data_IF_754633160451
#
_entry.id   IF_754633160451
#
_cell.length_a   1.000
_cell.length_b   1.000
_cell.length_c   1.000
_cell.angle_alpha   90.00
_cell.angle_beta   90.00
_cell.angle_gamma   90.00
#
_symmetry.space_group_name_H-M   'P 1'
#
loop_
_entity.id
_entity.type
_entity.pdbx_description
1 polymer ?
#
# COMPACT_ATOMS: atom_id res chain seq x y z
N UNK A 1 -12.01 -28.51 -15.19
CA UNK A 1 -11.37 -27.62 -13.90
C UNK A 1 -11.30 -26.29 -14.08
N UNK A 2 -11.85 -25.32 -13.83
CA UNK A 2 -11.31 -23.90 -14.23
C UNK A 2 -10.22 -23.54 -13.33
N UNK A 3 -9.26 -23.22 -13.86
CA UNK A 3 -8.12 -22.55 -13.18
C UNK A 3 -8.55 -21.18 -13.11
N UNK A 4 -8.88 -20.42 -11.28
CA UNK A 4 -8.53 -19.32 -11.08
C UNK A 4 -7.32 -18.92 -11.02
N UNK A 5 -7.50 -17.50 -12.21
CA UNK A 5 -6.29 -17.13 -11.73
C UNK A 5 -6.60 -15.76 -10.72
N UNK A 6 -5.53 -15.43 -9.57
CA UNK A 6 -5.81 -14.20 -9.00
C UNK A 6 -4.28 -13.25 -9.17
N UNK A 7 -4.93 -11.51 -10.39
CA UNK A 7 -4.07 -11.11 -10.55
C UNK A 7 -4.00 -9.95 -9.59
N UNK A 8 -3.21 -9.68 -8.77
CA UNK A 8 -2.65 -8.59 -7.92
C UNK A 8 -2.79 -7.08 -9.37
N UNK A 9 -3.11 -5.63 -8.98
CA UNK A 9 -2.69 -4.79 -9.82
C UNK A 9 -2.97 -4.89 -11.55
N UNK A 10 -3.93 -5.86 -11.57
CA UNK A 10 -4.70 -5.44 -13.00
C UNK A 10 -5.22 -4.12 -13.27
N UNK A 11 -5.19 -3.30 -14.55
CA UNK A 11 -5.19 -2.31 -15.37
C UNK A 11 -5.86 -2.49 -17.00
N UNK A 12 -6.44 -1.33 -16.80
CA UNK A 12 -7.30 -1.28 -18.19
C UNK A 12 -6.05 -1.38 -19.02
N UNK A 13 -6.23 -2.14 -20.44
CA UNK A 13 -4.91 -1.45 -21.36
C UNK A 13 -5.23 -0.63 -22.07
N UNK A 14 -6.49 -0.08 -22.59
CA UNK A 14 -7.01 1.13 -23.11
C UNK A 14 -6.12 1.80 -22.92
N UNK A 15 -5.38 2.07 -21.50
CA UNK A 15 -4.52 3.33 -21.16
C UNK A 15 -2.97 3.24 -21.07
N UNK A 16 -2.33 4.12 -21.31
CA UNK A 16 -0.98 4.12 -20.74
C UNK A 16 -0.44 3.19 -19.61
N UNK A 17 -0.03 2.54 -19.75
CA UNK A 17 0.70 1.93 -18.28
C UNK A 17 1.00 2.81 -17.76
N UNK A 18 1.99 3.59 -17.66
CA UNK A 18 2.92 4.59 -17.85
C UNK A 18 2.11 5.58 -16.51
N UNK A 19 0.66 5.96 -17.33
CA UNK A 19 -0.27 6.73 -16.04
C UNK A 19 -0.73 6.52 -14.79
N UNK A 20 -0.75 5.05 -14.73
CA UNK A 20 -0.88 4.33 -13.25
C UNK A 20 0.25 4.38 -12.56
N UNK A 21 1.65 3.65 -13.25
CA UNK A 21 2.93 4.18 -12.53
C UNK A 21 2.88 5.50 -12.01
N UNK A 22 2.99 6.37 -12.74
CA UNK A 22 2.69 7.81 -12.35
C UNK A 22 1.94 8.18 -11.38
N UNK A 23 1.15 7.64 -11.62
CA UNK A 23 -0.02 7.94 -10.45
C UNK A 23 0.10 7.68 -9.20
N UNK A 24 0.52 6.03 -9.28
CA UNK A 24 0.73 5.39 -7.84
C UNK A 24 1.90 5.85 -7.21
N UNK A 25 2.75 6.84 -8.12
CA UNK A 25 4.33 7.05 -7.40
C UNK A 25 4.18 8.99 -6.97
N UNK A 26 3.03 9.42 -7.73
CA UNK A 26 2.72 11.31 -7.53
C UNK A 26 3.93 11.61 -8.78
N UNK A 27 4.23 10.61 -9.57
CA UNK A 27 5.63 11.25 -10.59
C UNK A 27 4.78 12.12 -11.83
N UNK A 28 5.66 12.54 -12.82
CA UNK A 28 4.47 13.07 -13.72
C UNK A 28 4.01 14.27 -13.81
N UNK A 29 3.23 14.25 -13.96
CA UNK A 29 1.69 15.11 -14.16
C UNK A 29 1.06 15.30 -12.31
N UNK A 30 1.18 14.49 -11.76
CA UNK A 30 0.15 13.83 -10.71
C UNK A 30 1.22 13.68 -9.70
N UNK A 31 1.50 15.03 -9.70
CA UNK A 31 2.44 15.73 -7.89
C UNK A 31 1.25 16.07 -7.32
N UNK A 32 1.49 15.77 -5.60
CA UNK A 32 0.24 16.28 -5.22
C UNK A 32 0.11 17.75 -5.43
N UNK A 33 -1.55 17.76 -5.06
CA UNK A 33 -2.00 19.05 -4.96
C UNK A 33 -2.12 19.44 -6.51
N UNK A 34 -1.86 19.16 -7.49
CA UNK A 34 -2.02 19.13 -8.97
C UNK A 34 -3.44 18.86 -9.22
N UNK A 35 -4.31 19.64 -9.57
CA UNK A 35 -5.28 20.42 -10.11
C UNK A 35 -5.84 19.91 -11.77
N UNK A 36 -7.45 19.55 -11.90
CA UNK A 36 -7.56 19.66 -13.17
C UNK A 36 -6.35 18.56 -13.98
N UNK A 37 -6.54 17.14 -13.36
CA UNK A 37 -5.56 16.18 -14.41
C UNK A 37 -6.67 15.72 -15.36
N UNK A 38 -6.17 15.08 -16.01
CA UNK A 38 -6.49 14.17 -17.12
C UNK A 38 -6.24 12.79 -17.44
N UNK A 39 -6.91 11.52 -17.71
CA UNK A 39 -6.12 10.99 -18.86
C UNK A 39 -6.49 10.41 -19.85
N UNK A 40 -5.78 10.52 -21.50
CA UNK A 40 -6.79 10.17 -22.40
C UNK A 40 -6.19 8.41 -22.37
N UNK A 41 -7.08 7.74 -23.01
CA UNK A 41 -6.86 6.63 -23.95
C UNK A 41 -5.55 6.38 -24.81
N UNK A 42 -4.98 5.56 -24.97
CA UNK A 42 -4.21 5.62 -26.46
C UNK A 42 -4.86 5.84 -27.87
N UNK A 43 -5.99 5.41 -27.76
CA UNK A 43 -7.05 5.89 -28.94
C UNK A 43 -7.29 6.86 -29.02
N UNK A 44 -7.35 8.38 -28.21
CA UNK A 44 -8.07 9.11 -28.06
C UNK A 44 -9.48 9.47 -27.81
N UNK A 45 -9.87 8.33 -27.53
CA UNK A 45 -11.67 8.17 -27.93
C UNK A 45 -12.17 8.47 -26.43
N UNK A 46 -11.53 8.15 -24.99
CA UNK A 46 -11.64 8.31 -24.29
C UNK A 46 -10.98 9.42 -23.01
N UNK A 47 -11.20 10.17 -22.39
CA UNK A 47 -10.57 11.20 -21.31
C UNK A 47 -11.50 10.90 -20.17
N UNK A 48 -10.90 10.82 -19.13
CA UNK A 48 -10.87 10.83 -17.88
C UNK A 48 -10.48 11.90 -17.04
N UNK A 49 -11.59 12.36 -16.21
CA UNK A 49 -10.98 13.76 -15.56
C UNK A 49 -11.38 13.26 -14.05
N UNK A 50 -10.16 14.15 -13.44
CA UNK A 50 -9.84 14.59 -12.03
C UNK A 50 -10.35 15.49 -11.07
N UNK A 51 -11.35 15.57 -10.29
CA UNK A 51 -12.30 16.87 -9.98
C UNK A 51 -11.55 17.37 -8.45
N UNK A 52 -10.65 16.45 -8.10
CA UNK A 52 -10.32 16.66 -6.62
C UNK A 52 -8.58 17.03 -7.15
N UNK A 53 -7.69 18.00 -6.24
CA UNK A 53 -6.22 17.57 -5.79
C UNK A 53 -5.82 16.39 -5.59
N UNK A 54 -4.63 16.08 -6.35
CA UNK A 54 -4.30 14.75 -6.59
C UNK A 54 -3.60 14.76 -5.12
N UNK A 55 -3.97 13.61 -4.25
CA UNK A 55 -3.61 13.38 -2.91
C UNK A 55 -2.11 12.98 -2.99
N UNK A 56 -1.39 13.52 -1.91
CA UNK A 56 -0.12 13.03 -1.49
C UNK A 56 -0.06 11.50 -1.17
N UNK A 57 0.63 10.77 -1.86
CA UNK A 57 0.75 9.35 -1.25
C UNK A 57 2.27 8.77 -0.50
N UNK A 58 2.80 10.00 0.02
CA UNK A 58 4.10 9.72 0.82
C UNK A 58 4.04 9.16 2.40
N UNK A 59 2.83 9.14 2.35
CA UNK A 59 1.90 7.86 3.93
C UNK A 59 2.37 6.56 3.46
N UNK A 60 2.27 6.26 2.27
CA UNK A 60 2.45 4.53 1.80
C UNK A 60 4.24 4.58 1.98
N UNK A 61 4.31 2.98 2.18
CA UNK A 61 5.66 2.71 2.14
C UNK A 61 6.08 2.37 0.78
N UNK A 62 6.83 3.55 -0.15
CA UNK A 62 7.48 3.98 -1.01
C UNK A 62 8.16 2.91 -2.02
N UNK A 63 9.19 2.04 -0.44
CA UNK A 63 9.91 1.04 -1.18
C UNK A 63 10.64 -0.12 -0.92
N UNK A 64 10.98 -1.03 -1.41
CA UNK A 64 11.52 -2.27 -0.88
C UNK A 64 10.56 -3.27 -1.06
N UNK A 65 10.70 -4.71 -1.09
CA UNK A 65 9.58 -5.64 -1.12
C UNK A 65 8.08 -5.59 -0.86
N UNK A 66 7.90 -4.82 0.39
CA UNK A 66 6.60 -4.48 0.92
C UNK A 66 6.19 -2.92 0.42
N UNK A 67 6.05 -2.52 -1.14
CA UNK A 67 5.96 -1.43 -1.30
C UNK A 67 4.20 -1.13 -1.40
N UNK A 68 4.15 -0.22 -0.42
CA UNK A 68 2.09 0.05 -0.75
C UNK A 68 1.41 -0.55 0.24
N UNK A 69 2.04 -1.75 1.00
CA UNK A 69 1.35 -2.34 2.03
C UNK A 69 1.11 -2.07 3.27
N UNK A 70 1.59 -1.01 3.71
CA UNK A 70 1.84 -0.20 4.52
C UNK A 70 1.23 1.61 4.64
N UNK A 71 0.61 2.03 5.52
CA UNK A 71 0.36 3.42 5.63
C UNK A 71 0.59 3.94 7.31
N UNK A 72 1.72 4.75 7.06
CA UNK A 72 1.79 6.18 8.33
C UNK A 72 1.36 6.72 8.67
N UNK A 73 0.18 6.53 9.89
CA UNK A 73 -1.16 7.79 10.54
C UNK A 73 -0.55 8.48 11.50
N UNK A 74 0.69 8.81 11.62
CA UNK A 74 1.20 9.81 12.74
C UNK A 74 1.98 9.06 13.86
N UNK A 75 2.67 9.64 14.44
CA UNK A 75 3.48 9.25 15.80
C UNK A 75 4.10 7.94 16.14
N UNK A 76 4.54 7.91 14.90
CA UNK A 76 4.80 6.33 15.20
C UNK A 76 4.32 4.98 14.91
N UNK A 77 3.28 5.50 14.31
CA UNK A 77 1.84 4.30 13.94
C UNK A 77 1.88 4.50 12.64
N UNK A 78 1.94 3.04 12.26
CA UNK A 78 1.44 2.80 10.78
C UNK A 78 0.06 1.87 10.73
N UNK A 79 -0.82 1.44 9.38
CA UNK A 79 -1.74 0.36 9.73
C UNK A 79 -1.14 -0.61 8.25
N UNK A 80 -2.13 -1.67 8.57
CA UNK A 80 -1.80 -2.47 7.21
C UNK A 80 -2.89 -3.78 7.29
N UNK A 81 -3.00 -4.57 6.64
CA UNK A 81 -3.79 -5.45 6.70
C UNK A 81 -3.33 -6.63 7.59
N UNK A 82 -4.03 -7.30 9.23
CA UNK A 82 -3.85 -8.04 10.01
C UNK A 82 -3.46 -9.61 9.22
N UNK A 83 -3.97 -10.13 8.25
CA UNK A 83 -3.42 -11.39 7.30
C UNK A 83 -1.77 -11.24 6.96
N UNK A 84 -1.35 -10.28 6.93
CA UNK A 84 0.24 -9.48 6.53
C UNK A 84 0.73 -10.39 7.51
N UNK A 85 0.62 -10.50 8.90
CA UNK A 85 1.31 -11.64 10.36
C UNK A 85 1.22 -13.03 10.60
N UNK A 86 1.69 -13.56 10.71
CA UNK A 86 1.28 -14.78 11.12
C UNK A 86 2.68 -15.27 12.02
N UNK A 87 3.14 -15.32 13.07
CA UNK A 87 3.72 -15.45 14.77
C UNK A 87 4.36 -16.96 13.95
N UNK A 88 3.75 -17.83 13.88
CA UNK A 88 3.50 -19.21 13.06
C UNK A 88 3.91 -19.36 12.05
N UNK A 89 4.08 -18.71 11.17
CA UNK A 89 4.07 -18.76 9.71
C UNK A 89 5.82 -17.62 9.39
N UNK A 90 7.15 -18.17 9.59
CA UNK A 90 7.98 -16.90 9.66
C UNK A 90 8.11 -16.91 7.81
N UNK A 91 7.51 -17.44 7.34
CA UNK A 91 7.68 -16.81 5.77
C UNK A 91 6.38 -15.46 5.39
N UNK A 92 5.55 -15.47 6.60
CA UNK A 92 4.30 -14.43 6.33
C UNK A 92 4.69 -13.24 7.58
N UNK A 93 5.51 -13.72 8.67
CA UNK A 93 6.13 -12.95 9.52
C UNK A 93 7.00 -11.61 9.06
N UNK A 94 6.24 -10.42 8.73
CA UNK A 94 6.85 -9.00 8.27
C UNK A 94 7.67 -8.28 9.59
N UNK A 95 6.83 -8.27 10.94
CA UNK A 95 7.29 -7.90 12.21
C UNK A 95 9.00 -8.64 12.41
N UNK A 96 8.94 -9.95 12.39
CA UNK A 96 9.82 -10.87 12.84
C UNK A 96 11.01 -10.66 11.90
N UNK A 97 10.64 -9.96 11.03
CA UNK A 97 12.05 -10.06 10.04
C UNK A 97 12.89 -9.03 10.50
N UNK A 98 12.38 -7.63 10.65
CA UNK A 98 12.72 -6.51 11.13
C UNK A 98 12.59 -5.62 9.52
N UNK A 99 12.01 -5.83 9.16
CA UNK A 99 11.43 -5.04 7.92
C UNK A 99 11.87 -3.80 7.81
N UNK A 100 12.72 -3.12 7.37
CA UNK A 100 12.86 -1.80 7.27
C UNK A 100 11.60 -1.13 6.02
N UNK A 101 11.08 -0.23 6.70
CA UNK A 101 9.53 0.42 6.26
C UNK A 101 9.86 1.90 6.05
N UNK A 102 9.70 2.05 4.74
CA UNK A 102 10.56 3.98 4.49
C UNK A 102 9.14 5.03 4.59
N UNK A 103 9.15 5.70 5.25
CA UNK A 103 7.63 6.49 5.09
C UNK A 103 8.50 8.40 4.98
N UNK A 104 8.75 8.88 4.23
CA UNK A 104 8.60 10.03 4.37
C UNK A 104 9.85 10.63 4.05
N UNK A 105 11.40 8.98 3.63
CA UNK A 105 12.43 9.29 3.74
C UNK A 105 13.09 8.86 4.99
N UNK A 106 12.40 8.59 5.99
CA UNK A 106 12.59 7.96 7.53
C UNK A 106 12.73 6.42 7.38
N UNK A 107 13.60 5.78 7.38
CA UNK A 107 13.75 4.16 7.85
C UNK A 107 13.51 3.55 8.75
N UNK A 108 12.50 2.38 9.49
CA UNK A 108 12.13 2.27 10.70
C UNK A 108 11.33 0.78 10.43
N UNK A 109 11.66 0.09 11.50
CA UNK A 109 11.25 -1.43 11.92
C UNK A 109 9.81 -1.13 12.46
N UNK A 110 9.16 -2.15 12.19
CA UNK A 110 7.94 -2.28 13.05
C UNK A 110 8.19 -2.72 14.51
N UNK A 111 8.01 -2.62 15.20
CA UNK A 111 8.35 -2.97 17.18
C UNK A 111 7.15 -3.64 18.16
N UNK A 112 5.77 -3.38 17.52
CA UNK A 112 4.46 -3.70 17.74
C UNK A 112 3.43 -3.64 17.19
N UNK A 113 1.98 -4.68 17.57
CA UNK A 113 0.96 -4.58 16.92
C UNK A 113 -0.10 -4.61 17.56
N UNK A 114 -0.95 -4.05 17.65
CA UNK A 114 -2.75 -4.46 18.08
C UNK A 114 -2.88 -5.50 18.39
N UNK A 115 -2.57 -6.74 17.62
CA UNK A 115 -3.22 -7.80 18.06
C UNK A 115 -2.01 -8.68 18.77
N UNK A 116 -0.79 -8.27 19.15
CA UNK A 116 0.24 -9.07 19.34
C UNK A 116 0.71 -9.89 18.77
N UNK A 117 0.53 -9.76 17.05
CA UNK A 117 1.16 -10.68 16.45
C UNK A 117 0.49 -11.95 15.77
N UNK A 118 -0.77 -11.61 16.91
CA UNK A 118 -1.02 -12.99 16.91
C UNK A 118 -1.76 -13.44 15.53
N UNK A 119 -1.66 -14.31 14.94
CA UNK A 119 -1.96 -15.46 13.54
C UNK A 119 -3.67 -15.01 13.50
N UNK A 120 -3.64 -14.58 12.63
CA UNK A 120 -4.79 -14.48 11.59
C UNK A 120 -5.87 -15.67 11.51
N UNK A 121 -5.37 -16.92 11.56
CA UNK A 121 -6.47 -17.69 11.38
C UNK A 121 -6.84 -18.27 12.76
N UNK A 122 -6.57 -17.48 13.96
CA UNK A 122 -6.91 -17.81 15.36
C UNK A 122 -7.96 -16.53 15.49
N UNK A 123 -7.27 -15.28 15.00
CA UNK A 123 -7.98 -13.48 15.08
C UNK A 123 -9.24 -13.92 14.13
N UNK A 124 -9.54 -14.12 12.89
CA UNK A 124 -10.59 -14.33 11.95
C UNK A 124 -11.88 -14.25 12.23
N UNK A 125 -11.66 -15.39 13.70
CA UNK A 125 -13.36 -15.75 14.28
C UNK A 125 -13.98 -14.49 14.88
N UNK A 126 -13.52 -13.52 14.91
CA UNK A 126 -14.00 -12.06 15.81
C UNK A 126 -13.49 -10.64 15.24
N UNK A 127 -12.87 -10.57 14.21
CA UNK A 127 -11.81 -9.24 13.90
C UNK A 127 -12.01 -8.86 12.64
N UNK A 128 -11.83 -8.01 12.21
CA UNK A 128 -11.50 -7.15 10.96
C UNK A 128 -10.23 -7.12 10.43
N UNK A 129 -9.52 -7.42 8.70
CA UNK A 129 -8.11 -7.62 8.40
C UNK A 129 -7.94 -6.52 8.17
N UNK A 130 -7.26 -5.62 9.67
CA UNK A 130 -6.84 -4.69 9.84
C UNK A 130 -5.88 -4.86 10.99
N UNK A 131 -5.03 -4.19 11.03
CA UNK A 131 -3.92 -3.97 12.42
C UNK A 131 -3.34 -2.73 12.30
N UNK A 132 -3.23 -1.82 13.94
CA UNK A 132 -2.47 -0.90 13.87
C UNK A 132 -1.23 -1.44 14.43
N UNK A 133 -0.15 -0.80 14.18
CA UNK A 133 1.57 -1.14 14.40
C UNK A 133 2.35 -0.58 14.76
N UNK A 134 3.21 -0.61 15.83
CA UNK A 134 4.21 0.58 16.42
C UNK A 134 5.68 0.34 15.59
N UNK A 135 6.12 1.79 15.48
CA UNK A 135 7.44 2.06 14.86
C UNK A 135 8.56 2.24 15.61
N UNK A 136 9.76 1.73 15.68
CA UNK A 136 10.78 2.30 16.44
C UNK A 136 11.17 3.10 16.39
N UNK A 137 10.91 4.44 15.29
CA UNK A 137 11.32 5.36 14.89
C UNK A 137 10.59 6.26 14.04
N UNK A 138 10.15 7.79 14.22
CA UNK A 138 9.31 8.94 13.69
C UNK A 138 10.20 10.04 12.84
#
# INVERSE_FOLDING_TARGET
>A
MAVQFSFASAVDETFHYQDYLDFGNNTGRFTPGAQNLTITSRDSNTTLYFNAPMPNFSAANLRGKWKSEFTNISAGYIISAAHMFDRANSTKDVAQKHVTLNFGGVDSIIVGASNDFTNWTEYKKRNPDFVVLKMNKF
#
